data_IF_542504514343
#
_entry.id   IF_542504514343
#
_cell.length_a   1.000
_cell.length_b   1.000
_cell.length_c   1.000
_cell.angle_alpha   90.00
_cell.angle_beta   90.00
_cell.angle_gamma   90.00
#
_symmetry.space_group_name_H-M   'P 1'
#
loop_
_entity.id
_entity.type
_entity.pdbx_description
1 polymer ?
#
# COMPACT_ATOMS: atom_id res chain seq x y z
N UNK A 1 -0.64 -9.63 -4.85
CA UNK A 1 -1.35 -9.08 -3.91
C UNK A 1 -2.33 -8.77 -4.21
N UNK A 2 -3.31 -8.19 -3.06
CA UNK A 2 -4.78 -7.50 -3.24
C UNK A 2 -4.92 -6.17 -3.47
N UNK A 3 -5.38 -5.69 -4.21
CA UNK A 3 -4.91 -3.95 -3.98
C UNK A 3 -5.80 -3.42 -2.94
N UNK A 4 -5.51 -2.54 -2.29
CA UNK A 4 -5.38 -1.82 -1.04
C UNK A 4 -6.07 -0.57 -1.18
N UNK A 5 -7.37 -0.56 -0.99
CA UNK A 5 -8.56 0.52 -1.07
C UNK A 5 -8.16 1.74 -0.17
N UNK A 6 -8.33 2.67 -0.37
CA UNK A 6 -8.38 3.83 0.45
C UNK A 6 -9.37 3.74 1.92
N UNK A 7 -10.39 3.35 1.53
CA UNK A 7 -11.33 2.45 2.61
C UNK A 7 -10.59 1.50 3.34
N UNK A 8 -10.12 0.61 3.20
CA UNK A 8 -9.30 -0.32 4.22
C UNK A 8 -8.16 0.37 4.56
N UNK A 9 -7.11 1.27 3.93
CA UNK A 9 -6.35 1.68 4.57
C UNK A 9 -6.91 3.00 5.48
N UNK A 10 -7.78 3.69 5.56
CA UNK A 10 -8.40 4.42 6.33
C UNK A 10 -9.02 3.59 7.44
N UNK A 11 -8.62 2.64 7.90
CA UNK A 11 -9.84 1.89 9.16
C UNK A 11 -8.38 1.18 9.57
N UNK A 12 -7.29 1.38 9.18
CA UNK A 12 -5.91 0.87 9.66
C UNK A 12 -5.86 1.78 11.05
N UNK A 13 -4.86 1.56 11.81
CA UNK A 13 -4.06 1.83 13.20
C UNK A 13 -2.83 2.50 11.97
N UNK A 14 -2.01 3.29 12.45
CA UNK A 14 -0.93 3.97 11.84
C UNK A 14 0.21 2.83 11.55
N UNK A 15 0.46 2.21 13.18
CA UNK A 15 1.45 0.75 12.83
C UNK A 15 1.03 -0.01 12.33
N UNK A 16 -0.28 -0.33 11.59
CA UNK A 16 -0.53 -1.79 10.59
C UNK A 16 -0.54 -0.60 9.17
N UNK A 17 -0.62 0.80 8.99
CA UNK A 17 -0.43 1.09 7.63
C UNK A 17 1.24 0.98 7.44
N UNK A 18 2.06 0.80 8.52
CA UNK A 18 3.83 0.90 8.55
C UNK A 18 3.57 -0.66 8.18
N UNK A 19 3.36 -1.06 8.67
CA UNK A 19 3.68 -2.96 8.49
C UNK A 19 2.95 -3.04 7.08
N UNK A 20 1.64 -2.39 6.66
CA UNK A 20 1.04 -3.01 5.31
C UNK A 20 1.70 -2.03 4.03
N UNK A 21 2.40 -0.89 4.35
CA UNK A 21 3.87 -0.48 3.39
C UNK A 21 4.76 -1.37 2.86
N UNK A 22 5.43 -1.49 4.04
CA UNK A 22 6.21 -2.63 3.81
C UNK A 22 6.07 -4.37 2.77
N UNK A 23 5.02 -4.38 3.76
CA UNK A 23 4.44 -5.59 3.13
C UNK A 23 3.97 -5.51 1.09
N UNK A 24 3.66 -4.91 1.28
CA UNK A 24 3.34 -3.85 -0.72
C UNK A 24 4.66 -3.77 -1.39
N UNK A 25 5.65 -2.71 -0.81
CA UNK A 25 7.06 -2.77 -1.25
C UNK A 25 7.29 -4.09 -1.55
N UNK A 26 7.31 -5.30 -0.82
CA UNK A 26 8.20 -6.12 -0.48
C UNK A 26 7.69 -7.21 -1.95
N UNK A 27 6.17 -6.65 -2.12
CA UNK A 27 5.18 -7.68 -3.56
C UNK A 27 5.38 -6.55 -4.58
N UNK A 28 5.83 -5.16 -4.45
CA UNK A 28 6.33 -4.49 -5.70
C UNK A 28 7.72 -5.13 -6.19
N UNK A 29 9.00 -5.27 -5.29
CA UNK A 29 9.88 -6.15 -5.65
C UNK A 29 10.11 -6.81 -5.85
N UNK A 30 8.66 -7.90 -5.69
CA UNK A 30 9.16 -9.24 -5.80
C UNK A 30 8.41 -9.23 -7.32
N UNK A 31 7.63 -8.48 -7.94
CA UNK A 31 7.16 -8.40 -9.28
C UNK A 31 7.25 -8.33 -10.32
N UNK A 32 7.10 -8.95 -11.48
CA UNK A 32 7.75 -8.74 -12.49
C UNK A 32 6.61 -7.28 -13.37
N UNK A 33 7.79 -6.62 -14.47
CA UNK A 33 6.92 -5.31 -15.02
C UNK A 33 6.01 -5.87 -15.14
N UNK A 34 4.86 -4.76 -15.78
CA UNK A 34 3.98 -5.08 -16.46
C UNK A 34 2.75 -6.23 -15.72
N UNK A 35 2.92 -6.69 -14.98
CA UNK A 35 2.30 -7.78 -14.12
C UNK A 35 0.70 -6.86 -13.71
N UNK A 36 -0.48 -7.36 -13.48
CA UNK A 36 -1.81 -7.14 -12.52
C UNK A 36 -1.12 -6.73 -10.85
N UNK A 37 -0.41 -7.79 -10.48
CA UNK A 37 0.36 -7.58 -9.21
C UNK A 37 1.12 -6.30 -9.03
N UNK A 38 2.31 -5.87 -10.25
CA UNK A 38 2.95 -4.67 -9.97
C UNK A 38 1.94 -3.57 -9.96
N UNK A 39 1.34 -3.21 -10.57
CA UNK A 39 0.08 -2.05 -10.30
C UNK A 39 -0.73 -2.19 -9.18
N UNK A 40 -1.15 -3.27 -9.24
CA UNK A 40 -1.81 -3.53 -7.85
C UNK A 40 -0.96 -3.28 -6.05
N UNK A 41 -0.05 -3.39 -6.05
CA UNK A 41 1.41 -2.88 -5.69
C UNK A 41 1.57 -1.42 -5.30
N UNK A 42 1.53 -1.23 -6.61
CA UNK A 42 2.10 0.20 -6.88
C UNK A 42 0.42 1.18 -6.09
N UNK A 43 -0.28 0.95 -7.25
CA UNK A 43 -1.50 2.07 -6.10
C UNK A 43 -2.00 1.69 -4.77
N UNK A 44 -1.48 0.52 -4.08
CA UNK A 44 -1.65 0.22 -2.90
C UNK A 44 -0.98 1.44 -2.19
N UNK A 45 0.87 1.49 -2.48
CA UNK A 45 1.53 2.20 -1.77
C UNK A 45 1.56 3.66 -1.69
N UNK A 46 0.84 4.32 -2.86
CA UNK A 46 0.43 5.13 -3.13
C UNK A 46 -0.94 5.78 -2.11
N UNK A 47 -1.89 4.48 -1.75
CA UNK A 47 -2.83 4.96 -1.33
C UNK A 47 -2.40 4.92 0.41
N UNK A 48 -1.67 4.19 0.92
CA UNK A 48 -1.21 3.77 2.14
C UNK A 48 -0.56 5.02 2.43
N UNK A 49 0.53 5.80 1.65
CA UNK A 49 1.16 7.02 1.85
C UNK A 49 0.59 8.23 2.00
N UNK A 50 -0.76 8.14 0.95
CA UNK A 50 -1.41 9.28 1.03
C UNK A 50 -2.59 9.21 2.53
N UNK A 51 -2.47 8.04 3.52
CA UNK A 51 -3.26 8.03 4.38
C UNK A 51 -2.05 8.32 5.52
N UNK A 52 -1.14 7.87 5.47
CA UNK A 52 -0.23 8.57 6.49
C UNK A 52 0.42 9.74 6.26
N UNK A 53 0.43 10.44 5.50
CA UNK A 53 0.30 12.15 5.38
C UNK A 53 -0.97 12.82 5.92
N UNK A 54 -2.10 12.31 5.80
CA UNK A 54 -3.64 12.50 5.53
C UNK A 54 -3.47 12.37 8.02
N UNK A 55 -2.36 11.58 8.30
CA UNK A 55 -2.83 11.72 10.03
C UNK A 55 -1.68 12.01 10.17
N UNK A 56 -0.26 11.99 9.17
CA UNK A 56 0.54 13.20 10.29
C UNK A 56 1.37 13.95 8.94
N UNK A 57 0.98 15.27 9.22
CA UNK A 57 1.12 15.91 7.93
C UNK A 57 2.03 16.91 7.64
#
# INVERSE_FOLDING_TARGET
MKLITRFEAAQRSTPELHRLLRETFNALVQSDPDTAQRRNALASIETIQAELASRDP
#
